data_IF_131731478628
#
_entry.id   IF_131731478628
#
_cell.length_a   1.000
_cell.length_b   1.000
_cell.length_c   1.000
_cell.angle_alpha   90.00
_cell.angle_beta   90.00
_cell.angle_gamma   90.00
#
_symmetry.space_group_name_H-M   'P 1'
#
loop_
_entity.id
_entity.type
_entity.pdbx_description
1 polymer ?
#
# COMPACT_ATOMS: atom_id res chain seq x y z
N UNK A 1 -10.84 -33.87 -27.69
CA UNK A 1 -11.03 -33.60 -26.31
C UNK A 1 -9.98 -32.91 -25.82
N UNK A 2 -8.59 -33.21 -26.24
CA UNK A 2 -7.28 -32.19 -26.00
C UNK A 2 -7.29 -30.65 -26.32
N UNK A 3 -8.12 -30.25 -27.22
CA UNK A 3 -7.97 -29.10 -28.19
C UNK A 3 -8.86 -28.54 -27.07
N UNK A 4 -10.09 -28.94 -26.42
CA UNK A 4 -11.07 -27.94 -25.56
C UNK A 4 -9.91 -27.75 -24.07
N UNK A 5 -9.47 -28.72 -23.51
CA UNK A 5 -9.15 -28.78 -22.37
C UNK A 5 -7.66 -27.33 -22.54
N UNK A 6 -6.94 -27.16 -23.97
CA UNK A 6 -5.99 -26.26 -23.68
C UNK A 6 -6.59 -24.84 -24.03
N UNK A 7 -7.58 -24.70 -24.54
CA UNK A 7 -8.74 -23.34 -24.60
C UNK A 7 -9.04 -23.15 -23.71
N UNK A 8 -9.72 -24.26 -22.65
CA UNK A 8 -10.16 -23.45 -21.60
C UNK A 8 -9.03 -23.72 -20.15
N UNK A 9 -8.21 -23.73 -20.88
CA UNK A 9 -6.81 -23.51 -19.64
C UNK A 9 -6.42 -21.59 -20.53
N UNK A 10 -5.75 -21.66 -21.47
CA UNK A 10 -6.02 -20.41 -21.76
C UNK A 10 -6.45 -19.21 -21.62
N UNK A 11 -7.85 -19.46 -21.39
CA UNK A 11 -8.83 -18.73 -21.10
C UNK A 11 -9.13 -17.88 -19.67
N UNK A 12 -8.65 -19.48 -18.63
CA UNK A 12 -8.45 -19.34 -17.33
C UNK A 12 -7.53 -18.98 -16.94
N UNK A 13 -6.16 -18.76 -17.57
CA UNK A 13 -4.87 -17.76 -17.33
C UNK A 13 -5.09 -16.45 -17.91
N UNK A 14 -6.20 -16.13 -18.58
CA UNK A 14 -6.11 -14.78 -19.39
C UNK A 14 -6.81 -14.00 -18.03
N UNK A 15 -7.87 -14.79 -17.46
CA UNK A 15 -9.00 -14.32 -16.30
C UNK A 15 -7.92 -13.51 -15.04
N UNK A 16 -6.80 -14.40 -14.87
CA UNK A 16 -6.14 -13.88 -13.64
C UNK A 16 -5.28 -12.55 -13.83
N UNK A 17 -4.81 -12.23 -15.11
CA UNK A 17 -4.35 -11.02 -15.19
C UNK A 17 -4.59 -9.94 -14.81
N UNK A 18 -5.43 -9.91 -15.18
CA UNK A 18 -6.48 -8.95 -15.05
C UNK A 18 -6.79 -8.04 -13.76
N UNK A 19 -6.79 -8.40 -12.64
CA UNK A 19 -6.81 -8.36 -11.67
C UNK A 19 -5.90 -7.16 -10.66
N UNK A 20 -4.60 -7.84 -10.83
CA UNK A 20 -3.06 -7.50 -10.40
C UNK A 20 -2.04 -6.37 -10.84
N UNK A 21 -3.14 -5.53 -11.69
CA UNK A 21 -2.46 -4.90 -12.82
C UNK A 21 -2.21 -2.96 -11.93
N UNK A 22 -1.07 -2.67 -12.05
CA UNK A 22 -1.08 -1.48 -11.52
C UNK A 22 -2.14 -0.50 -12.17
N UNK A 23 -2.26 0.41 -11.51
CA UNK A 23 -3.36 1.50 -11.79
C UNK A 23 -2.74 2.20 -13.09
N UNK A 24 -3.47 2.90 -14.13
CA UNK A 24 -3.03 3.39 -15.25
C UNK A 24 -2.65 4.62 -14.83
N UNK A 25 -2.86 5.94 -14.07
CA UNK A 25 -2.79 6.96 -13.67
C UNK A 25 -2.56 6.91 -11.62
N UNK A 26 -1.47 6.34 -11.88
CA UNK A 26 -1.18 6.37 -10.01
C UNK A 26 -1.05 7.64 -8.95
N UNK A 27 -1.48 9.15 -10.27
CA UNK A 27 -0.65 10.42 -9.84
C UNK A 27 -2.28 10.32 -9.63
N UNK A 28 -3.36 10.25 -9.39
CA UNK A 28 -4.71 10.54 -9.29
C UNK A 28 -5.66 9.42 -8.17
N UNK A 29 -6.13 9.68 -7.31
CA UNK A 29 -6.71 9.17 -6.55
C UNK A 29 -7.65 8.98 -7.12
N UNK A 30 -8.58 9.65 -7.89
CA UNK A 30 -10.38 9.28 -7.94
C UNK A 30 -10.15 8.23 -9.56
N UNK A 31 -8.86 8.28 -10.38
CA UNK A 31 -8.86 7.64 -11.09
C UNK A 31 -8.35 5.55 -10.59
N UNK A 32 -7.20 5.97 -9.89
CA UNK A 32 -7.43 5.05 -9.14
C UNK A 32 -8.28 3.84 -8.55
N UNK A 33 -9.61 4.96 -8.09
CA UNK A 33 -10.80 3.98 -7.34
C UNK A 33 -11.65 3.78 -8.39
N UNK A 34 -11.38 4.29 -9.67
CA UNK A 34 -12.38 4.57 -10.69
C UNK A 34 -12.13 3.38 -11.55
N UNK A 35 -10.94 3.33 -12.01
CA UNK A 35 -10.23 1.85 -12.52
C UNK A 35 -10.31 0.35 -11.37
N UNK A 36 -9.73 0.78 -9.90
CA UNK A 36 -9.95 -0.39 -8.95
C UNK A 36 -11.10 -0.45 -7.70
N UNK A 37 -12.12 -0.65 -8.63
CA UNK A 37 -13.46 0.02 -7.08
C UNK A 37 -13.41 -0.72 -5.87
N UNK A 38 -12.85 -1.80 -6.10
CA UNK A 38 -12.81 -2.27 -4.93
C UNK A 38 -11.81 -2.21 -3.73
N UNK A 39 -10.83 -1.51 -4.74
CA UNK A 39 -9.64 -0.79 -3.81
C UNK A 39 -10.37 0.57 -2.95
N UNK A 40 -11.30 1.08 -3.22
CA UNK A 40 -12.02 2.33 -2.55
C UNK A 40 -12.74 1.40 -0.98
N UNK A 41 -13.48 0.59 -1.72
CA UNK A 41 -14.05 -0.18 -0.86
C UNK A 41 -13.56 -0.98 1.06
N UNK A 42 -11.78 -1.29 0.03
CA UNK A 42 -11.31 -1.84 1.07
C UNK A 42 -10.46 -0.86 2.30
N UNK A 43 -9.88 0.58 1.06
CA UNK A 43 -9.71 1.14 1.51
C UNK A 43 -10.59 2.01 2.57
N UNK A 44 -11.84 2.15 2.57
CA UNK A 44 -13.43 2.63 3.75
C UNK A 44 -12.90 1.98 4.53
N UNK A 45 -12.92 0.69 4.66
CA UNK A 45 -13.12 -0.40 5.70
C UNK A 45 -12.08 0.11 6.61
N UNK A 46 -10.81 0.10 6.22
CA UNK A 46 -9.60 0.28 6.85
C UNK A 46 -9.47 1.85 7.11
N UNK A 47 -9.74 2.48 6.65
CA UNK A 47 -10.35 3.87 7.13
C UNK A 47 -10.99 3.87 8.48
N UNK A 48 -12.28 3.18 8.06
CA UNK A 48 -13.35 2.73 9.44
C UNK A 48 -12.93 2.49 10.68
N UNK A 49 -12.43 0.79 10.45
CA UNK A 49 -11.05 -0.17 11.47
C UNK A 49 -10.36 0.85 12.37
N UNK A 50 -9.28 1.62 11.85
CA UNK A 50 -8.30 2.30 12.13
C UNK A 50 -8.06 3.66 12.21
N UNK A 51 -8.92 4.69 11.53
CA UNK A 51 -9.03 5.44 11.55
C UNK A 51 -8.23 6.50 10.31
N UNK A 52 -7.27 5.64 10.10
CA UNK A 52 -6.20 6.33 9.14
C UNK A 52 -6.87 6.79 7.43
N UNK A 53 -7.07 8.02 7.50
CA UNK A 53 -7.58 8.35 6.23
C UNK A 53 -6.84 7.85 5.01
N UNK A 54 -8.04 7.64 4.31
CA UNK A 54 -7.60 7.20 2.75
C UNK A 54 -6.97 7.48 2.31
N UNK A 55 -6.63 9.07 2.10
CA UNK A 55 -5.55 9.88 1.54
C UNK A 55 -4.28 9.00 1.78
N UNK A 56 -3.85 9.14 2.62
CA UNK A 56 -2.65 8.57 3.59
C UNK A 56 -2.59 7.35 3.15
N UNK A 57 -3.33 5.99 3.31
CA UNK A 57 -2.39 4.81 2.76
C UNK A 57 -2.60 4.93 1.51
N UNK A 58 -3.22 5.76 0.25
CA UNK A 58 -2.65 5.99 -1.20
C UNK A 58 -1.47 6.50 -1.43
N UNK A 59 -1.56 7.36 -0.09
CA UNK A 59 0.45 8.37 -0.19
C UNK A 59 1.14 7.35 -0.13
N UNK A 60 1.24 6.84 1.51
CA UNK A 60 1.88 5.86 1.74
C UNK A 60 2.36 4.26 0.55
N UNK A 61 1.33 3.93 -0.59
CA UNK A 61 1.14 2.74 -1.27
C UNK A 61 1.88 3.13 -2.52
N UNK A 62 1.98 4.58 -2.77
CA UNK A 62 2.49 5.18 -4.03
C UNK A 62 3.87 5.56 -3.75
N UNK A 63 4.50 5.70 -2.50
CA UNK A 63 6.04 5.91 -1.85
C UNK A 63 6.35 4.52 -2.01
N UNK A 64 5.94 3.44 -1.01
CA UNK A 64 6.44 2.45 -1.12
C UNK A 64 6.84 0.87 -2.60
N UNK A 65 6.39 1.72 -3.20
CA UNK A 65 5.69 0.65 -4.27
C UNK A 65 5.26 1.09 -5.83
N UNK A 66 4.55 2.28 -5.89
CA UNK A 66 4.02 2.64 -7.08
C UNK A 66 2.91 1.74 -7.27
N UNK A 67 1.98 1.21 -6.20
CA UNK A 67 1.10 0.24 -6.27
C UNK A 67 1.49 -1.23 -7.47
N UNK A 68 2.09 -1.30 -7.51
CA UNK A 68 2.97 -2.71 -7.46
C UNK A 68 3.04 -3.40 -6.57
N UNK A 69 2.19 -4.37 -7.04
CA UNK A 69 1.59 -5.96 -5.94
C UNK A 69 2.97 -6.61 -5.71
N UNK A 70 3.65 -7.01 -6.52
CA UNK A 70 5.36 -7.94 -6.64
C UNK A 70 6.36 -6.91 -6.61
N UNK A 71 6.40 -5.34 -6.28
CA UNK A 71 7.45 -4.49 -5.57
C UNK A 71 8.53 -5.26 -4.71
N UNK A 72 10.16 -5.21 -5.05
CA UNK A 72 10.50 -5.46 -3.70
C UNK A 72 12.25 -4.98 -4.05
N UNK A 73 12.56 -4.59 -3.04
CA UNK A 73 13.67 -3.83 -2.77
C UNK A 73 15.38 -4.23 -4.20
N UNK A 74 15.72 -3.29 -4.61
CA UNK A 74 16.74 -3.87 -5.44
C UNK A 74 18.19 -4.78 -4.75
N UNK A 75 18.56 -6.06 -5.80
CA UNK A 75 19.41 -6.66 -5.37
C UNK A 75 20.58 -5.84 -4.89
N UNK A 76 21.49 -6.41 -4.02
CA UNK A 76 22.94 -5.67 -4.17
C UNK A 76 23.59 -6.35 -5.54
N UNK A 77 24.52 -5.33 -5.45
CA UNK A 77 25.61 -5.97 -6.90
C UNK A 77 27.33 -6.23 -5.87
N UNK A 78 27.46 -7.50 -6.20
CA UNK A 78 28.88 -7.23 -5.61
C UNK A 78 29.87 -6.92 -7.37
N UNK A 79 30.69 -6.42 -7.26
CA UNK A 79 31.48 -5.58 -8.79
C UNK A 79 30.42 -5.14 -9.57
N UNK A 80 29.75 -4.26 -8.76
CA UNK A 80 28.42 -3.77 -9.70
C UNK A 80 27.58 -4.47 -10.84
N UNK A 81 28.35 -5.54 -11.05
CA UNK A 81 27.74 -6.69 -11.85
C UNK A 81 26.87 -7.75 -11.63
N UNK A 82 26.81 -8.40 -10.41
CA UNK A 82 26.89 -10.16 -10.21
C UNK A 82 25.23 -9.66 -8.85
N UNK A 83 24.05 -10.04 -9.10
CA UNK A 83 23.01 -9.32 -8.31
C UNK A 83 23.13 -10.48 -7.02
N UNK A 84 23.46 -9.98 -5.86
CA UNK A 84 23.84 -10.60 -4.56
C UNK A 84 22.25 -10.50 -3.60
N UNK A 85 22.38 -10.33 -2.48
CA UNK A 85 21.56 -10.03 -1.15
C UNK A 85 20.39 -8.89 -1.13
N UNK A 86 19.63 -9.03 -1.11
CA UNK A 86 18.38 -7.71 -1.05
C UNK A 86 18.27 -7.01 0.42
N UNK A 87 18.68 -5.83 0.54
CA UNK A 87 18.64 -4.93 1.65
C UNK A 87 17.60 -5.21 2.36
N UNK A 88 16.68 -5.51 2.55
CA UNK A 88 15.85 -5.84 3.35
C UNK A 88 14.27 -7.01 2.76
N UNK A 89 13.90 -7.32 3.96
CA UNK A 89 12.73 -8.17 2.89
C UNK A 89 11.17 -7.65 3.39
N UNK A 90 11.06 -6.26 2.56
CA UNK A 90 9.96 -5.62 2.48
C UNK A 90 9.05 -6.15 1.17
N UNK A 91 8.22 -6.05 0.72
CA UNK A 91 7.34 -6.88 0.01
C UNK A 91 6.32 -6.68 -0.72
N UNK A 92 5.68 -6.46 -1.81
CA UNK A 92 4.23 -5.86 -1.69
C UNK A 92 4.19 -4.67 -2.08
N UNK A 93 2.87 -4.39 -2.06
CA UNK A 93 2.35 -2.54 -1.90
C UNK A 93 2.58 -2.21 -0.99
N UNK A 94 2.61 -2.46 0.68
CA UNK A 94 2.84 -1.89 1.37
C UNK A 94 4.58 -2.09 1.70
N UNK A 95 5.14 -2.50 1.18
CA UNK A 95 6.83 -2.90 1.63
C UNK A 95 7.11 -3.43 3.25
N UNK A 96 6.36 -4.04 3.49
CA UNK A 96 6.64 -4.36 4.81
C UNK A 96 7.41 -5.04 5.51
N UNK A 97 8.38 -5.59 6.08
CA UNK A 97 9.24 -6.48 6.48
C UNK A 97 8.63 -7.50 6.77
N UNK A 98 9.02 -8.85 6.92
CA UNK A 98 8.23 -10.21 7.97
C UNK A 98 8.24 -9.93 8.85
N UNK A 99 9.17 -9.19 9.53
CA UNK A 99 8.94 -8.99 11.12
C UNK A 99 7.89 -8.18 11.87
N UNK A 100 7.55 -7.07 11.19
CA UNK A 100 6.37 -6.26 11.24
C UNK A 100 5.24 -6.80 10.84
N UNK A 101 5.68 -7.80 9.44
CA UNK A 101 4.08 -8.61 8.38
C UNK A 101 3.63 -9.63 9.68
N UNK A 102 4.32 -9.96 10.54
CA UNK A 102 4.26 -11.37 11.71
C UNK A 102 3.58 -10.70 12.73
N UNK A 103 4.24 -9.73 13.15
CA UNK A 103 3.47 -8.75 14.00
C UNK A 103 1.89 -8.14 13.94
N UNK A 104 1.78 -7.94 12.70
CA UNK A 104 0.59 -7.62 12.52
C UNK A 104 -0.62 -8.65 12.22
N UNK A 105 0.16 -9.82 11.56
CA UNK A 105 -0.55 -10.65 11.52
C UNK A 105 -1.36 -11.36 13.30
N UNK A 106 -0.13 -11.56 14.13
CA UNK A 106 -0.27 -11.91 15.73
C UNK A 106 -1.22 -11.12 15.99
N UNK A 107 -1.17 -9.48 15.76
CA UNK A 107 -2.01 -8.45 16.65
C UNK A 107 -3.56 -8.72 16.49
N UNK A 108 -3.62 -8.94 14.99
CA UNK A 108 -5.09 -9.04 14.28
C UNK A 108 -5.94 -9.67 14.07
N UNK A 109 -5.39 -11.12 14.46
CA UNK A 109 -5.59 -12.57 14.14
C UNK A 109 -5.74 -12.78 12.72
N UNK A 110 -5.51 -12.04 11.91
CA UNK A 110 -5.17 -12.33 10.21
C UNK A 110 -4.34 -13.36 9.42
N UNK A 111 -4.43 -14.36 10.07
CA UNK A 111 -3.17 -15.35 9.97
C UNK A 111 -2.83 -15.61 8.39
N UNK A 112 -3.87 -15.28 7.44
CA UNK A 112 -4.32 -15.59 6.04
C UNK A 112 -3.50 -14.52 5.07
N UNK A 113 -3.24 -12.94 5.88
CA UNK A 113 -3.04 -11.84 5.23
C UNK A 113 -1.86 -12.17 4.33
N UNK A 114 -1.67 -11.41 3.26
CA UNK A 114 -1.15 -11.41 1.92
C UNK A 114 -0.28 -9.98 1.75
N UNK A 115 0.60 -9.51 1.54
CA UNK A 115 1.77 -8.26 1.25
C UNK A 115 1.32 -7.99 -0.40
N UNK A 116 1.38 -9.09 -1.06
CA UNK A 116 1.07 -8.93 -2.37
C UNK A 116 -1.07 -8.30 -2.57
N UNK A 117 -1.68 -8.66 -1.63
CA UNK A 117 -2.96 -8.65 -1.82
C UNK A 117 -3.09 -6.22 -0.76
N UNK A 118 -4.14 -6.17 -1.84
CA UNK A 118 -4.22 -4.80 -1.24
C UNK A 118 -4.84 -4.30 -0.17
N UNK A 119 -5.84 -5.37 0.16
CA UNK A 119 -7.32 -5.33 1.14
C UNK A 119 -5.96 -5.56 2.32
N UNK A 120 -4.95 -6.12 2.18
CA UNK A 120 -4.34 -6.55 3.39
C UNK A 120 -3.01 -5.41 3.85
N UNK A 121 -3.05 -4.99 2.48
CA UNK A 121 -1.88 -4.17 2.83
C UNK A 121 -2.40 -2.64 2.90
N UNK A 122 -3.50 -2.09 2.82
CA UNK A 122 -4.19 -0.93 3.49
C UNK A 122 -4.86 -1.36 4.68
N UNK A 123 -4.94 -2.10 5.35
CA UNK A 123 -5.44 -2.71 6.73
C UNK A 123 -4.19 -2.71 7.28
N UNK A 124 -2.86 -3.52 6.97
CA UNK A 124 -2.00 -3.42 7.53
C UNK A 124 -1.13 -1.72 8.05
N UNK A 125 -1.19 -0.85 6.82
CA UNK A 125 -1.13 0.33 7.20
C UNK A 125 -1.79 0.89 8.00
N UNK A 126 -3.50 0.59 8.21
CA UNK A 126 -4.17 1.27 9.01
C UNK A 126 -3.75 1.07 10.51
N UNK A 127 -3.55 -0.72 10.76
CA UNK A 127 -2.93 -1.08 12.01
C UNK A 127 -1.54 -0.15 11.91
N UNK A 128 -0.57 0.12 11.08
CA UNK A 128 0.30 0.43 11.33
C UNK A 128 1.02 2.07 11.92
N UNK A 129 -0.08 2.69 11.24
CA UNK A 129 -0.38 4.03 11.40
C UNK A 129 -0.92 4.20 12.39
N UNK A 130 -2.04 3.45 13.21
CA UNK A 130 -2.85 4.01 14.56
C UNK A 130 -1.99 3.46 15.03
N UNK A 131 -1.20 2.27 16.10
CA UNK A 131 -0.35 1.86 16.54
C UNK A 131 1.02 3.25 16.38
N UNK A 132 0.98 3.58 15.27
CA UNK A 132 2.29 4.87 15.56
C UNK A 132 1.40 6.41 16.46
N UNK A 133 0.63 6.30 16.37
CA UNK A 133 -0.69 7.23 16.86
C UNK A 133 -0.57 7.03 18.31
N UNK A 134 -0.88 5.48 18.87
CA UNK A 134 -0.82 5.19 19.84
C UNK A 134 0.39 5.25 21.00
N UNK A 135 1.56 5.24 20.17
CA UNK A 135 2.85 4.95 21.31
C UNK A 135 3.81 6.16 20.74
N UNK A 136 3.71 7.28 19.56
CA UNK A 136 4.51 8.53 19.17
C UNK A 136 3.58 9.99 19.54
N UNK A 137 2.38 9.25 19.85
CA UNK A 137 1.10 10.96 19.84
C UNK A 137 1.22 11.52 18.31
N UNK A 138 1.37 10.68 17.12
CA UNK A 138 1.46 11.29 16.20
C UNK A 138 0.40 11.45 15.58
N UNK A 139 -1.10 12.64 15.32
CA UNK A 139 -1.91 12.62 14.88
C UNK A 139 -2.21 11.19 13.32
N UNK A 140 -3.22 10.87 12.81
CA UNK A 140 -3.36 10.08 11.60
C UNK A 140 -3.59 11.63 10.41
N UNK A 141 -3.72 12.35 10.65
CA UNK A 141 -3.70 13.52 9.60
C UNK A 141 -2.62 13.59 9.38
N UNK A 142 -1.63 13.37 10.17
CA UNK A 142 0.05 13.99 10.39
C UNK A 142 0.83 13.03 9.08
N UNK A 143 0.66 13.46 7.84
CA UNK A 143 1.44 12.12 6.78
C UNK A 143 2.79 12.40 7.08
N UNK A 144 3.34 13.52 7.10
CA UNK A 144 4.80 13.78 7.31
C UNK A 144 5.81 12.74 8.11
N UNK A 145 5.32 13.11 9.47
CA UNK A 145 5.64 12.26 10.81
C UNK A 145 4.91 10.63 10.73
N UNK A 146 3.86 10.57 10.39
CA UNK A 146 3.30 9.12 10.22
C UNK A 146 4.22 8.58 9.48
N UNK A 147 4.99 8.86 8.01
CA UNK A 147 5.62 8.35 6.80
C UNK A 147 7.21 8.34 8.01
N UNK A 148 7.63 9.32 8.24
CA UNK A 148 9.03 9.11 8.94
C UNK A 148 9.00 7.63 9.81
N UNK A 149 7.79 7.61 10.59
CA UNK A 149 7.74 6.38 12.08
C UNK A 149 7.64 5.44 10.70
N UNK A 150 7.29 5.19 9.95
CA UNK A 150 6.72 4.20 9.12
C UNK A 150 8.27 3.59 8.55
N UNK A 151 8.77 4.22 7.72
CA UNK A 151 10.13 4.32 7.33
C UNK A 151 11.12 3.95 8.36
N UNK A 152 11.57 4.65 9.47
CA UNK A 152 12.16 4.49 9.98
C UNK A 152 11.75 3.41 11.26
N UNK A 153 10.56 2.58 11.50
CA UNK A 153 10.29 2.03 12.59
C UNK A 153 10.07 3.43 13.88
N UNK A 154 9.13 2.78 14.96
CA UNK A 154 8.51 3.17 16.15
C UNK A 154 10.22 3.16 17.15
N UNK A 155 11.26 2.40 16.59
CA UNK A 155 12.60 2.78 17.70
C UNK A 155 13.24 3.69 16.91
N UNK A 156 13.00 3.63 15.68
CA UNK A 156 14.43 4.61 14.95
C UNK A 156 13.84 5.91 14.66
N UNK A 157 12.57 6.48 14.78
CA UNK A 157 11.84 7.38 14.80
C UNK A 157 12.72 9.02 15.56
N UNK A 158 13.19 8.61 16.40
CA UNK A 158 13.55 9.81 17.40
C UNK A 158 15.17 10.28 16.93
N UNK A 159 15.44 9.33 16.08
CA UNK A 159 16.82 9.93 15.13
C UNK A 159 16.22 10.15 13.49
N UNK A 160 15.01 10.54 13.19
CA UNK A 160 14.92 10.44 11.88
C UNK A 160 15.82 12.24 11.13
N UNK A 161 15.61 12.69 12.31
CA UNK A 161 16.83 14.44 11.43
C UNK A 161 17.97 13.99 11.08
N UNK A 162 18.77 12.62 11.78
CA UNK A 162 20.06 12.49 11.17
C UNK A 162 19.82 11.96 9.58
N UNK A 163 18.67 11.47 9.12
CA UNK A 163 18.61 10.81 7.78
C UNK A 163 17.84 12.13 6.95
N UNK A 164 18.02 12.91 6.34
CA UNK A 164 18.08 13.70 4.91
C UNK A 164 17.41 12.91 3.91
N UNK A 165 17.93 12.11 3.66
CA UNK A 165 16.97 11.14 2.54
C UNK A 165 15.63 10.80 2.98
N UNK A 166 15.81 10.42 4.33
CA UNK A 166 13.83 9.95 4.48
C UNK A 166 12.81 11.22 4.90
N UNK A 167 13.63 12.18 5.12
CA UNK A 167 12.93 13.26 5.65
C UNK A 167 12.50 13.96 4.20
N UNK A 168 12.94 13.73 2.87
CA UNK A 168 12.58 14.09 1.92
C UNK A 168 11.60 13.11 1.23
N UNK A 169 11.94 12.16 1.30
CA UNK A 169 10.81 10.67 1.14
C UNK A 169 9.35 11.48 2.18
N UNK A 170 9.53 11.38 3.09
CA UNK A 170 8.23 11.65 4.12
C UNK A 170 7.59 13.33 3.55
N UNK A 171 8.12 14.15 3.40
CA UNK A 171 7.87 15.47 2.24
C UNK A 171 7.42 15.36 0.93
N UNK A 172 7.50 14.26 0.04
CA UNK A 172 6.84 13.40 -0.79
C UNK A 172 5.57 12.97 -0.30
N UNK A 173 5.46 12.43 0.52
CA UNK A 173 4.01 11.49 0.77
C UNK A 173 3.33 12.70 1.22
N UNK A 174 3.68 13.69 2.21
CA UNK A 174 2.72 14.70 3.01
C UNK A 174 2.18 15.30 1.37
N UNK A 175 2.96 15.81 0.35
CA UNK A 175 2.85 16.28 -1.01
C UNK A 175 1.75 15.24 -1.24
N UNK A 176 1.86 14.03 -1.59
CA UNK A 176 1.10 13.04 -2.70
C UNK A 176 -0.57 12.87 -1.66
N UNK A 177 -0.37 12.85 -0.41
CA UNK A 177 -1.46 12.87 0.52
C UNK A 177 -2.17 14.17 0.85
N UNK A 178 -1.86 14.90 0.40
CA UNK A 178 -2.63 16.78 0.39
C UNK A 178 -3.45 16.76 -1.08
N UNK A 179 -2.47 15.90 -1.88
CA UNK A 179 -3.25 16.13 -3.34
C UNK A 179 -4.13 15.00 -3.56
N UNK A 180 -4.26 13.70 -3.05
CA UNK A 180 -5.11 12.59 -2.93
C UNK A 180 -6.22 13.13 -2.19
N UNK A 181 -5.99 13.70 -0.72
CA UNK A 181 -7.17 14.36 0.00
C UNK A 181 -7.92 15.58 -1.19
N UNK A 182 -7.28 15.88 -2.00
CA UNK A 182 -8.36 17.17 -2.35
C UNK A 182 -8.92 16.70 -3.62
N UNK A 183 -8.25 15.98 -4.09
CA UNK A 183 -9.50 14.86 -5.40
C UNK A 183 -10.36 13.77 -4.92
N UNK A 184 -9.86 13.20 -3.73
CA UNK A 184 -11.02 12.26 -3.20
C UNK A 184 -12.25 13.39 -3.04
N UNK A 185 -12.21 14.61 -2.57
CA UNK A 185 -13.24 15.40 -1.79
C UNK A 185 -14.00 15.59 -3.90
N UNK A 186 -13.29 15.70 -4.60
CA UNK A 186 -14.25 15.79 -5.69
C UNK A 186 -15.54 14.82 -5.95
N UNK A 187 -14.91 13.40 -5.66
CA UNK A 187 -15.17 12.11 -6.64
C UNK A 187 -15.96 11.07 -5.28
N UNK A 188 -15.28 11.25 -4.16
CA UNK A 188 -15.89 10.05 -3.03
C UNK A 188 -17.51 10.24 -2.98
N UNK A 189 -18.60 10.91 -3.82
CA UNK A 189 -19.82 10.86 -3.27
C UNK A 189 -19.79 10.06 -4.27
N UNK A 190 -19.27 10.16 -5.81
CA UNK A 190 -19.84 9.19 -6.48
C UNK A 190 -18.81 7.81 -6.72
N UNK A 191 -18.21 7.68 -6.07
CA UNK A 191 -17.60 6.65 -5.68
C UNK A 191 -18.05 5.67 -4.09
N UNK A 192 -19.07 6.52 -3.58
CA UNK A 192 -19.61 5.61 -2.03
C UNK A 192 -21.41 5.35 -2.54
N UNK A 193 -21.99 6.01 -4.06
CA UNK A 193 -23.44 5.61 -4.46
C UNK A 193 -23.09 4.77 -5.41
N UNK A 194 -21.78 4.40 -6.26
CA UNK A 194 -21.47 3.53 -7.30
C UNK A 194 -22.02 2.07 -6.59
N UNK A 195 -22.90 1.49 -6.63
CA UNK A 195 -23.80 -0.02 -6.37
C UNK A 195 -23.14 -0.66 -7.79
N UNK A 196 -22.34 -1.78 -7.76
CA UNK A 196 -22.06 -2.66 -8.72
C UNK A 196 -23.63 -3.32 -9.26
N UNK A 197 -24.23 -3.15 -9.98
CA UNK A 197 -25.29 -4.18 -10.61
C UNK A 197 -24.30 -5.42 -11.05
N UNK A 198 -24.43 -6.68 -9.91
CA UNK A 198 -24.03 -7.55 -10.59
C UNK A 198 -24.25 -8.09 -11.68
N UNK A 199 -24.16 -8.70 -12.67
CA UNK A 199 -24.79 -8.92 -13.82
C UNK A 199 -24.17 -10.72 -13.52
#
# INVERSE_FOLDING_TARGET
MIRYKILLLSFLLSIISACSSVPKNTADGCSIFSEKYFWYKHSKKAEKKWGTPIYLQLAIIKMESDFDWLAKPQRQKIFKVIPYKRPSSSFGYSQAVKGTWKQYKEDTGNKFASRASYKDSVDFIGWYTNKTKSILKIPLTDAFRQYLAYHEGWGGYKNYKNNQKVILLAKKVENNSNKYKKQLEDCISSLSTKRYILF
#
